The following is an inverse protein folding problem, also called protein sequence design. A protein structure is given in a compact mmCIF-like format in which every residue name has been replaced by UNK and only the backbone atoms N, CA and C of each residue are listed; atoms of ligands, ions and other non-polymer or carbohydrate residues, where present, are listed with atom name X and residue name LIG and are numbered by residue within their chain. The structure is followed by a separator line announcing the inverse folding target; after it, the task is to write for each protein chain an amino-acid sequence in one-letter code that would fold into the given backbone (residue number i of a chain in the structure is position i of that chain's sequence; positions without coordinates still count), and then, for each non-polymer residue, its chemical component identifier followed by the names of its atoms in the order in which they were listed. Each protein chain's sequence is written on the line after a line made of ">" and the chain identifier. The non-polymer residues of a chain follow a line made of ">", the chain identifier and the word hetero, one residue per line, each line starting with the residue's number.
data_IF_785044238222
#
_entry.id   IF_785044238222
#
_cell.length_a   1.000
_cell.length_b   1.000
_cell.length_c   1.000
_cell.angle_alpha   90.00
_cell.angle_beta   90.00
_cell.angle_gamma   90.00
#
_symmetry.space_group_name_H-M   'P 1'
#
loop_
_entity.id
_entity.type
_entity.pdbx_description
1 polymer ?
#
# COMPACT_ATOMS: atom_id res chain seq x y z
N UNK A 1 -4.43 -19.61 14.34
CA UNK A 1 -4.41 -19.23 12.95
C UNK A 1 -6.30 -18.76 13.23
N UNK A 2 -7.07 -18.68 14.00
CA UNK A 2 -8.19 -18.71 14.61
C UNK A 2 -8.67 -16.72 14.50
N UNK A 3 -7.68 -16.10 15.06
CA UNK A 3 -8.31 -14.94 15.79
C UNK A 3 -8.26 -13.85 14.41
N UNK A 4 -7.42 -13.93 13.20
CA UNK A 4 -7.33 -13.13 12.39
C UNK A 4 -8.80 -12.78 11.23
N UNK A 5 -10.05 -13.55 11.69
CA UNK A 5 -10.87 -14.00 10.71
C UNK A 5 -11.62 -13.41 11.84
N UNK A 6 -12.02 -13.02 13.42
CA UNK A 6 -12.43 -11.92 14.29
C UNK A 6 -12.87 -10.42 13.62
N UNK A 7 -11.83 -10.25 12.98
CA UNK A 7 -11.74 -8.37 13.00
C UNK A 7 -12.36 -7.90 11.72
N UNK A 8 -13.67 -8.22 11.02
CA UNK A 8 -13.79 -7.96 10.05
C UNK A 8 -15.34 -6.79 9.91
N UNK A 9 -15.45 -5.94 9.63
CA UNK A 9 -16.99 -5.69 9.64
C UNK A 9 -18.15 -5.97 8.84
N UNK A 10 -19.08 -6.08 9.51
CA UNK A 10 -20.22 -6.95 8.41
C UNK A 10 -20.18 -7.20 7.77
N UNK A 11 -19.93 -7.00 6.55
CA UNK A 11 -21.00 -7.47 4.75
C UNK A 11 -22.36 -7.98 4.92
N UNK A 12 -23.15 -8.11 3.41
CA UNK A 12 -24.27 -7.81 3.22
C UNK A 12 -24.52 -9.37 3.44
N UNK A 13 -23.78 -10.28 3.68
CA UNK A 13 -24.44 -11.76 4.35
C UNK A 13 -22.89 -12.55 5.52
N UNK A 14 -23.38 -12.80 6.28
CA UNK A 14 -22.88 -13.45 7.53
C UNK A 14 -21.40 -14.30 7.36
N UNK A 15 -20.91 -14.59 5.12
CA UNK A 15 -20.48 -15.35 4.66
C UNK A 15 -19.05 -14.25 4.64
N UNK A 16 -19.37 -12.63 4.31
CA UNK A 16 -18.64 -11.71 3.88
C UNK A 16 -17.91 -10.57 4.71
N UNK A 17 -17.32 -11.46 5.18
CA UNK A 17 -16.28 -10.29 6.39
C UNK A 17 -15.33 -9.71 5.71
N UNK A 18 -15.47 -8.30 5.05
CA UNK A 18 -14.44 -7.67 4.32
C UNK A 18 -13.21 -7.03 5.56
N UNK A 19 -12.15 -7.13 5.27
CA UNK A 19 -11.23 -6.20 6.21
C UNK A 19 -11.30 -4.92 5.09
N UNK A 20 -11.75 -3.82 6.76
CA UNK A 20 -11.68 -2.67 6.25
C UNK A 20 -10.57 -1.92 6.42
N UNK A 21 -10.17 -0.42 6.12
CA UNK A 21 -9.20 0.41 6.19
C UNK A 21 -8.68 0.52 8.00
N UNK A 22 -9.84 0.46 8.24
CA UNK A 22 -10.31 1.15 10.11
C UNK A 22 -9.59 -0.47 10.51
N UNK A 23 -10.24 -1.56 10.02
CA UNK A 23 -9.18 -2.89 10.90
C UNK A 23 -8.05 -3.57 10.48
N UNK A 24 -7.52 -2.91 9.60
CA UNK A 24 -5.98 -2.71 9.41
C UNK A 24 -5.03 -1.80 10.38
N UNK A 25 -5.94 -0.42 10.30
CA UNK A 25 -5.47 0.38 11.45
C UNK A 25 -5.56 0.06 12.88
N UNK A 26 -6.16 -1.00 13.71
CA UNK A 26 -6.48 -0.89 14.70
C UNK A 26 -5.22 -2.36 14.61
N UNK A 27 -5.79 -3.23 13.46
CA UNK A 27 -4.48 -4.42 13.33
C UNK A 27 -2.66 -3.92 14.14
N UNK A 28 -2.75 -2.76 13.20
CA UNK A 28 -1.41 -1.76 13.40
C UNK A 28 -1.12 -1.48 14.73
N UNK A 29 -2.29 -1.08 15.30
CA UNK A 29 -2.01 -0.42 16.93
C UNK A 29 -1.95 -1.66 18.17
N UNK A 30 -2.80 -2.71 17.65
CA UNK A 30 -1.90 -3.95 18.58
C UNK A 30 -1.11 -4.93 18.38
N UNK A 31 -0.71 -4.52 17.29
CA UNK A 31 0.37 -5.33 17.11
C UNK A 31 1.89 -4.24 17.35
N UNK A 32 1.66 -3.43 17.55
CA UNK A 32 3.16 -2.28 17.75
C UNK A 32 4.44 -2.47 17.33
N UNK A 33 4.90 -3.08 17.68
CA UNK A 33 6.68 -3.46 17.20
C UNK A 33 6.43 -5.38 17.74
N UNK A 34 5.75 -5.85 18.10
CA UNK A 34 5.26 -7.33 17.93
C UNK A 34 5.36 -8.40 16.76
N UNK A 35 6.94 -9.39 16.48
CA UNK A 35 6.46 -9.39 15.34
C UNK A 35 5.66 -10.55 14.90
N UNK A 36 5.09 -11.44 16.05
CA UNK A 36 3.71 -12.22 15.69
C UNK A 36 2.86 -11.24 15.21
N UNK A 37 2.03 -10.39 15.96
CA UNK A 37 1.19 -9.00 15.73
C UNK A 37 1.68 -8.42 13.87
N UNK A 38 2.93 -7.95 13.80
CA UNK A 38 3.39 -7.54 12.58
C UNK A 38 2.82 -8.09 11.71
N UNK A 39 3.59 -9.63 11.46
CA UNK A 39 2.83 -10.91 10.83
C UNK A 39 1.40 -11.12 10.28
N UNK A 40 0.76 -11.20 11.61
CA UNK A 40 -1.21 -11.06 11.66
C UNK A 40 -1.60 -9.73 10.68
N UNK A 41 -1.10 -8.91 10.91
CA UNK A 41 -0.63 -7.74 10.39
C UNK A 41 -0.77 -7.74 8.80
N UNK A 42 0.22 -7.66 8.46
CA UNK A 42 0.63 -8.79 7.00
C UNK A 42 -0.05 -9.23 6.62
N UNK A 43 -1.01 -10.65 7.45
CA UNK A 43 -1.77 -11.51 6.14
C UNK A 43 -2.96 -10.73 5.80
N UNK A 44 -3.29 -10.11 7.27
CA UNK A 44 -4.74 -8.80 6.91
C UNK A 44 -4.79 -7.84 5.79
N UNK A 45 -3.00 -7.67 5.30
CA UNK A 45 -2.83 -6.64 3.97
C UNK A 45 -3.01 -7.22 3.30
N UNK A 46 -2.37 -8.71 3.03
CA UNK A 46 -2.60 -9.57 1.97
C UNK A 46 -4.12 -9.90 1.89
N UNK A 47 -4.51 -10.20 2.65
CA UNK A 47 -6.61 -10.50 2.62
C UNK A 47 -7.45 -9.41 1.91
N UNK A 48 -7.39 -8.23 2.59
CA UNK A 48 -7.57 -7.12 2.16
C UNK A 48 -7.09 -6.61 0.33
N UNK A 49 -5.54 -6.82 0.32
CA UNK A 49 -5.09 -6.37 -0.88
C UNK A 49 -5.48 -7.18 -1.87
N UNK A 50 -6.12 -8.05 -1.86
CA UNK A 50 -6.63 -9.29 -3.16
C UNK A 50 -7.82 -9.39 -3.64
N UNK A 51 -8.71 -8.62 -2.47
CA UNK A 51 -9.97 -8.61 -2.86
C UNK A 51 -10.45 -9.94 -3.07
N UNK A 52 -12.30 -10.00 -3.17
CA UNK A 52 -12.84 -11.04 -3.09
C UNK A 52 -12.70 -11.50 -4.80
N UNK A 53 -12.05 -11.33 -5.47
CA UNK A 53 -11.92 -11.84 -6.96
C UNK A 53 -10.96 -12.27 -7.79
N UNK A 54 -9.85 -12.07 -6.71
CA UNK A 54 -8.45 -12.46 -7.10
C UNK A 54 -7.71 -13.79 -6.60
N UNK A 55 -8.48 -15.16 -7.13
CA UNK A 55 -8.20 -16.61 -6.58
C UNK A 55 -6.20 -16.73 -6.59
N UNK A 56 -5.56 -15.59 -7.03
CA UNK A 56 -4.08 -15.53 -6.98
C UNK A 56 -3.39 -15.01 -5.30
N UNK A 57 -4.35 -14.02 -4.73
CA UNK A 57 -3.81 -13.67 -3.32
C UNK A 57 -3.11 -14.73 -2.49
N UNK A 58 -4.28 -15.67 -2.29
CA UNK A 58 -3.78 -16.89 -1.20
C UNK A 58 -2.64 -17.39 -1.42
N UNK A 59 -2.47 -18.04 -2.99
CA UNK A 59 -0.90 -18.40 -3.41
C UNK A 59 0.00 -17.38 -3.13
N UNK A 60 0.40 -16.43 -3.49
CA UNK A 60 1.02 -15.57 -3.24
C UNK A 60 1.59 -15.43 -1.54
N UNK A 61 0.64 -15.43 -0.75
CA UNK A 61 1.01 -15.05 0.70
C UNK A 61 1.02 -16.50 1.11
N UNK A 62 0.61 -17.61 1.19
CA UNK A 62 1.60 -18.93 1.31
C UNK A 62 2.79 -18.61 0.92
N UNK A 63 3.52 -18.64 -0.56
CA UNK A 63 4.80 -18.77 -0.51
C UNK A 63 5.46 -17.30 0.31
N UNK A 64 4.66 -16.43 0.99
CA UNK A 64 5.56 -16.00 1.76
C UNK A 64 5.52 -16.29 3.02
N UNK A 65 4.77 -16.72 3.72
CA UNK A 65 4.45 -17.10 4.72
C UNK A 65 5.41 -18.31 4.92
N UNK A 66 6.21 -19.16 4.05
CA UNK A 66 7.02 -19.45 3.92
C UNK A 66 8.65 -19.25 4.03
N UNK A 67 8.60 -17.70 3.64
CA UNK A 67 9.76 -17.37 3.81
C UNK A 67 10.55 -17.16 4.69
N UNK A 68 11.38 -17.96 5.50
CA UNK A 68 12.06 -17.84 6.95
C UNK A 68 12.77 -16.49 7.30
N UNK A 69 12.52 -15.57 6.58
CA UNK A 69 13.10 -14.02 6.46
C UNK A 69 11.72 -12.89 6.72
N UNK A 70 10.93 -13.71 6.71
CA UNK A 70 9.28 -12.92 6.47
C UNK A 70 9.61 -11.89 7.95
N UNK A 71 9.80 -12.49 8.77
CA UNK A 71 9.48 -11.86 10.20
C UNK A 71 10.50 -10.48 10.18
N UNK A 72 11.65 -10.66 10.26
CA UNK A 72 12.76 -9.71 10.24
C UNK A 72 12.46 -8.52 9.33
N UNK A 73 12.19 -9.12 7.92
CA UNK A 73 11.88 -8.45 6.94
C UNK A 73 10.36 -7.39 7.32
N UNK A 74 9.23 -7.94 7.86
CA UNK A 74 8.41 -6.73 8.78
C UNK A 74 8.75 -6.16 9.74
N UNK A 75 9.58 -6.43 10.60
CA UNK A 75 9.93 -5.47 11.80
C UNK A 75 10.67 -4.37 11.15
N UNK A 76 11.69 -4.80 10.45
CA UNK A 76 12.68 -4.09 9.87
C UNK A 76 12.01 -2.66 9.15
N UNK A 77 10.92 -3.76 8.16
CA UNK A 77 10.54 -2.62 6.79
C UNK A 77 9.35 -1.32 8.10
N UNK A 78 8.71 -2.15 8.93
CA UNK A 78 7.97 -1.60 9.63
C UNK A 78 8.62 0.01 10.33
N UNK A 79 9.82 -0.29 11.37
CA UNK A 79 10.69 0.78 11.55
C UNK A 79 11.33 2.09 10.85
N UNK A 80 11.53 1.80 9.31
CA UNK A 80 11.81 2.11 8.55
C UNK A 80 10.87 3.31 8.23
N UNK A 81 9.78 2.53 7.68
CA UNK A 81 8.41 3.26 7.38
C UNK A 81 8.08 4.27 8.31
N UNK A 82 8.27 4.04 9.42
CA UNK A 82 7.73 4.68 10.85
C UNK A 82 8.58 5.93 10.89
N UNK A 83 9.98 5.47 10.47
CA UNK A 83 11.19 6.64 10.79
C UNK A 83 10.87 7.68 9.54
N UNK A 84 10.22 7.34 8.47
CA UNK A 84 10.10 8.43 7.21
C UNK A 84 11.14 7.59 6.48
N UNK A 85 12.19 6.52 6.47
CA UNK A 85 13.23 5.82 5.14
C UNK A 85 12.58 5.17 4.19
N UNK A 86 11.27 5.86 3.56
CA UNK A 86 10.70 4.67 2.61
C UNK A 86 11.50 4.26 1.53
N UNK A 87 13.02 4.89 1.52
CA UNK A 87 13.62 4.15 0.07
C UNK A 87 14.40 3.20 1.19
N UNK A 88 15.07 3.08 2.23
CA UNK A 88 15.55 2.23 2.71
C UNK A 88 14.24 0.54 2.95
N UNK A 89 13.05 0.87 2.95
CA UNK A 89 12.20 0.33 3.17
C UNK A 89 11.71 -0.29 1.88
N UNK A 90 11.44 0.03 0.68
CA UNK A 90 11.43 -0.33 -0.06
C UNK A 90 12.50 -1.55 -0.70
N UNK A 91 13.73 -0.66 -0.25
CA UNK A 91 15.11 -1.66 -0.92
C UNK A 91 14.86 -2.77 -0.06
N UNK A 92 14.69 -2.57 1.24
CA UNK A 92 14.85 -4.07 2.26
C UNK A 92 13.26 -4.94 2.21
N UNK A 93 12.65 -4.55 1.55
CA UNK A 93 11.02 -5.37 1.53
C UNK A 93 11.53 -6.34 0.50
N UNK A 94 12.36 -7.51 0.45
CA UNK A 94 12.59 -8.73 -0.43
C UNK A 94 11.89 -9.97 0.38
N UNK A 95 10.78 -10.49 -0.15
CA UNK A 95 10.25 -11.51 0.30
C UNK A 95 9.22 -11.90 -1.35
N UNK A 96 9.75 -13.68 -1.52
CA UNK A 96 9.25 -14.01 -2.63
C UNK A 96 7.72 -13.93 -2.63
N UNK A 97 7.25 -14.08 -3.80
CA UNK A 97 6.36 -13.49 -4.31
C UNK A 97 5.35 -12.58 -3.79
N UNK A 98 6.11 -11.78 -2.65
CA UNK A 98 5.59 -10.43 -2.78
C UNK A 98 6.05 -9.45 -3.89
N UNK A 99 5.37 -9.00 -4.53
CA UNK A 99 5.51 -7.39 -5.36
C UNK A 99 5.46 -6.31 -4.88
N UNK A 100 5.62 -5.07 -5.70
CA UNK A 100 5.61 -4.06 -5.79
C UNK A 100 4.28 -3.18 -5.12
N UNK A 101 3.25 -4.07 -5.60
CA UNK A 101 1.59 -3.50 -5.42
C UNK A 101 1.61 -3.78 -4.15
N UNK A 102 1.84 -5.36 -3.57
CA UNK A 102 1.81 -5.78 -1.97
C UNK A 102 2.41 -5.09 -1.18
N UNK A 103 3.82 -4.77 -1.23
CA UNK A 103 4.75 -4.49 -0.30
C UNK A 103 3.91 -2.83 0.06
N UNK A 104 4.02 -1.94 -1.18
CA UNK A 104 3.69 -0.95 -0.35
C UNK A 104 2.17 -0.55 0.11
N UNK A 105 1.45 -1.94 -0.06
CA UNK A 105 0.20 -2.04 1.00
C UNK A 105 0.93 -2.31 2.23
N UNK A 106 1.33 -2.80 2.83
CA UNK A 106 2.15 -2.97 3.92
C UNK A 106 2.65 -1.93 4.74
N UNK A 107 3.31 -0.59 3.63
CA UNK A 107 3.78 0.06 3.72
C UNK A 107 2.63 1.06 4.89
N UNK A 108 1.45 1.41 3.78
CA UNK A 108 0.43 2.31 3.96
C UNK A 108 -0.24 1.79 5.53
N UNK A 109 0.03 0.34 5.86
CA UNK A 109 -0.64 -0.20 6.73
C UNK A 109 0.15 0.16 8.39
N UNK A 110 1.18 0.47 8.14
CA UNK A 110 2.40 0.20 9.31
C UNK A 110 2.94 1.45 9.66
N UNK A 111 2.23 2.43 8.39
CA UNK A 111 2.47 3.99 8.81
C UNK A 111 1.74 4.57 9.99
N UNK A 112 2.48 5.12 10.84
CA UNK A 112 1.72 5.66 11.82
C UNK A 112 1.61 6.90 12.11
N UNK A 113 1.41 7.60 10.51
CA UNK A 113 1.15 9.51 10.48
C UNK A 113 2.30 10.39 11.34
N UNK A 114 3.08 9.39 11.97
CA UNK A 114 4.44 10.25 12.53
C UNK A 114 5.74 10.96 11.41
N UNK A 115 5.30 10.23 10.49
CA UNK A 115 6.39 11.28 9.27
C UNK A 115 5.45 12.38 8.14
N UNK A 116 6.04 13.07 7.99
CA UNK A 116 5.29 14.33 6.98
C UNK A 116 5.18 13.72 6.06
N UNK A 117 5.65 12.88 5.11
CA UNK A 117 5.33 11.94 4.02
C UNK A 117 5.27 10.60 4.12
N UNK A 118 3.83 10.23 4.33
CA UNK A 118 3.13 9.18 4.87
C UNK A 118 3.12 8.07 3.73
N UNK A 119 3.51 6.93 3.87
CA UNK A 119 3.90 5.81 2.89
C UNK A 119 2.53 5.85 2.39
N UNK A 120 2.28 5.63 1.08
CA UNK A 120 1.01 5.60 -0.41
C UNK A 120 1.39 4.42 -0.95
N UNK A 121 0.23 3.43 -1.62
CA UNK A 121 0.39 2.75 -2.38
C UNK A 121 0.40 2.75 -3.67
N UNK A 122 1.42 2.06 -4.30
CA UNK A 122 1.74 1.91 -5.44
C UNK A 122 1.83 0.89 -6.24
N UNK A 123 0.09 0.51 -6.57
CA UNK A 123 -0.35 -0.73 -7.35
C UNK A 123 -0.30 -0.11 -8.67
N UNK A 124 -0.79 -1.53 -9.67
CA UNK A 124 -0.85 -1.28 -11.05
C UNK A 124 -2.03 -0.29 -11.47
N UNK A 125 -3.18 0.25 -10.78
CA UNK A 125 -4.23 0.62 -11.24
C UNK A 125 -3.83 2.52 -10.64
N UNK A 126 -3.44 2.87 -9.73
CA UNK A 126 -2.62 3.67 -9.20
C UNK A 126 -1.58 4.38 -10.61
N UNK A 127 -0.46 3.49 -11.06
CA UNK A 127 0.56 3.97 -12.10
C UNK A 127 -0.46 4.22 -13.21
N UNK A 128 -0.70 3.49 -13.34
CA UNK A 128 -1.59 3.09 -14.98
C UNK A 128 -2.48 4.62 -14.99
N UNK A 129 -3.45 5.26 -14.00
CA UNK A 129 -3.55 6.90 -13.73
C UNK A 129 -2.65 7.31 -14.48
N UNK A 130 -1.90 7.34 -12.95
CA UNK A 130 -0.86 8.48 -13.27
C UNK A 130 -0.08 8.69 -14.58
N UNK A 131 0.29 7.05 -15.47
CA UNK A 131 1.14 7.42 -16.58
C UNK A 131 -0.20 8.01 -17.89
N UNK A 132 -1.68 7.51 -17.39
CA UNK A 132 -2.41 8.61 -17.88
C UNK A 132 -2.39 10.24 -18.27
N UNK A 133 -2.18 10.39 -16.96
CA UNK A 133 -1.90 12.20 -16.68
C UNK A 133 -0.68 12.03 -17.03
N UNK A 134 -0.05 11.75 -18.05
CA UNK A 134 1.24 11.72 -18.63
C UNK A 134 2.01 12.00 -17.44
N UNK A 135 2.15 11.70 -16.36
CA UNK A 135 3.57 11.68 -15.11
C UNK A 135 3.85 9.95 -15.03
N UNK A 136 5.12 10.19 -15.60
CA UNK A 136 5.89 8.85 -15.80
C UNK A 136 7.30 8.71 -14.84
N UNK A 137 7.12 7.85 -13.67
CA UNK A 137 7.53 7.92 -12.85
C UNK A 137 9.49 7.88 -12.78
N UNK A 138 9.95 7.08 -13.87
CA UNK A 138 11.33 7.23 -13.56
C UNK A 138 11.84 8.56 -14.73
N UNK A 139 10.78 9.58 -15.28
CA UNK A 139 10.99 10.15 -16.28
C UNK A 139 11.05 11.65 -14.58
N UNK A 140 10.03 11.52 -13.51
CA UNK A 140 9.89 12.28 -12.27
C UNK A 140 11.39 12.30 -11.63
N UNK A 141 11.41 11.22 -11.51
CA UNK A 141 12.92 10.27 -10.37
C UNK A 141 13.97 11.02 -11.14
N UNK A 142 14.17 11.08 -12.30
CA UNK A 142 15.06 11.20 -13.06
C UNK A 142 16.24 10.07 -13.28
N UNK A 143 15.40 8.67 -12.89
CA UNK A 143 16.21 7.25 -12.83
C UNK A 143 15.01 6.19 -12.96
N UNK A 144 15.80 4.88 -13.08
CA UNK A 144 15.09 3.75 -13.04
C UNK A 144 15.28 3.11 -11.90
N UNK A 145 15.76 3.78 -11.04
CA UNK A 145 15.93 3.11 -9.53
C UNK A 145 14.76 3.23 -9.03
N UNK A 146 14.15 1.83 -8.38
CA UNK A 146 12.67 1.68 -8.07
C UNK A 146 12.52 2.46 -6.72
N UNK A 147 13.18 2.44 -5.59
CA UNK A 147 13.56 3.02 -4.49
C UNK A 147 13.06 4.62 -4.86
N UNK A 148 14.15 5.18 -5.72
CA UNK A 148 13.95 6.50 -5.84
C UNK A 148 12.56 7.20 -6.23
N UNK A 149 12.03 6.13 -7.37
CA UNK A 149 11.17 6.25 -8.16
C UNK A 149 9.52 6.48 -7.23
N UNK A 150 9.79 5.71 -6.07
CA UNK A 150 8.59 5.55 -4.85
C UNK A 150 8.52 6.80 -4.12
N UNK A 151 9.84 6.73 -3.54
CA UNK A 151 9.88 8.05 -3.05
C UNK A 151 9.38 9.63 -3.78
N UNK A 152 9.48 9.43 -4.96
CA UNK A 152 9.01 10.43 -5.93
C UNK A 152 7.58 10.74 -6.03
N UNK A 153 7.13 9.44 -6.15
CA UNK A 153 5.75 9.31 -5.99
C UNK A 153 5.04 9.76 -4.78
N UNK A 154 5.62 9.28 -3.88
CA UNK A 154 4.97 9.69 -2.74
C UNK A 154 4.80 11.20 -2.24
N UNK A 155 6.43 12.16 -2.73
CA UNK A 155 6.44 13.19 -2.39
C UNK A 155 5.42 13.87 -3.32
N UNK A 156 5.37 13.56 -5.03
CA UNK A 156 4.72 14.07 -5.86
C UNK A 156 2.77 14.25 -5.15
N UNK A 157 2.43 13.07 -4.97
CA UNK A 157 1.01 12.66 -4.59
C UNK A 157 0.53 13.53 -3.01
N UNK A 158 2.14 14.31 -1.89
CA UNK A 158 1.54 14.76 -1.00
C UNK A 158 1.48 16.34 -1.37
N UNK A 159 2.41 16.39 -2.34
CA UNK A 159 2.78 18.03 -2.63
C UNK A 159 1.22 17.98 -3.72
N UNK A 160 0.73 17.00 -4.41
CA UNK A 160 -0.56 17.96 -4.91
C UNK A 160 -1.64 17.74 -4.37
N UNK A 161 -1.73 16.84 -3.21
CA UNK A 161 -2.62 16.90 -2.01
C UNK A 161 -2.64 18.40 -1.64
N UNK A 162 -1.28 18.84 -1.15
CA UNK A 162 -1.66 19.97 -0.72
C UNK A 162 -2.18 21.13 -1.46
N UNK A 163 -2.00 21.38 -3.06
CA UNK A 163 -2.52 22.28 -3.45
C UNK A 163 -3.72 22.05 -3.63
N UNK A 164 -4.32 20.71 -3.73
CA UNK A 164 -5.92 20.39 -3.79
C UNK A 164 -6.52 20.47 -2.91
N UNK A 165 -6.00 20.83 -1.55
CA UNK A 165 -6.49 20.80 0.06
C UNK A 165 -7.40 19.72 -0.11
N UNK A 166 -6.77 18.21 -0.28
CA UNK A 166 -7.53 17.02 0.31
C UNK A 166 -6.02 16.29 0.48
N UNK A 167 -6.74 15.21 1.77
CA UNK A 167 -5.89 13.60 2.01
C UNK A 167 -5.00 13.22 0.85
N UNK A 168 -3.67 13.11 0.99
CA UNK A 168 -3.21 12.16 0.25
C UNK A 168 -3.48 10.99 -0.01
N UNK A 169 -3.78 10.36 0.88
CA UNK A 169 -5.00 8.62 0.94
C UNK A 169 -5.85 9.10 0.40
N UNK A 170 -6.47 10.11 0.11
CA UNK A 170 -8.22 10.37 -0.69
C UNK A 170 -7.81 10.71 -2.15
N UNK A 171 -6.31 11.21 -2.81
CA UNK A 171 -5.72 11.01 -3.93
C UNK A 171 -5.38 9.80 -4.76
N UNK A 172 -4.43 9.14 -3.47
CA UNK A 172 -4.42 7.82 -3.49
C UNK A 172 -6.09 7.01 -4.00
N UNK A 173 -6.37 7.32 -3.73
CA UNK A 173 -7.74 6.43 -3.38
C UNK A 173 -8.15 6.76 -5.22
N UNK A 174 -8.78 8.29 -5.51
CA UNK A 174 -8.94 8.38 -6.68
C UNK A 174 -8.19 7.96 -7.77
N UNK A 175 -6.75 7.88 -7.41
CA UNK A 175 -5.91 7.60 -8.76
C UNK A 175 -6.49 6.25 -8.68
N UNK A 176 -6.60 5.35 -7.57
CA UNK A 176 -6.57 3.84 -7.67
C UNK A 176 -8.44 3.65 -8.51
N UNK A 177 -9.22 4.32 -8.04
CA UNK A 177 -10.56 4.22 -9.07
C UNK A 177 -10.57 4.58 -10.59
N UNK A 178 -10.05 5.78 -10.69
CA UNK A 178 -9.76 6.13 -12.17
C UNK A 178 -8.83 4.75 -12.45
N UNK A 179 -8.31 3.97 -11.98
CA UNK A 179 -7.89 2.71 -12.93
C UNK A 179 -7.35 2.97 -14.31
N UNK A 180 -6.47 3.77 -14.88
CA UNK A 180 -6.45 4.72 -16.15
C UNK A 180 -7.16 5.09 -16.94
N UNK A 181 -8.90 5.26 -16.50
CA UNK A 181 -9.91 5.47 -16.94
C UNK A 181 -9.89 7.55 -16.73
N UNK A 182 -9.22 8.24 -17.55
CA UNK A 182 -9.23 9.39 -17.28
C UNK A 182 -10.08 10.55 -18.08
N UNK A 183 -10.64 11.18 -17.98
CA UNK A 183 -11.62 12.06 -19.40
C UNK A 183 -10.48 12.60 -19.83
N UNK A 184 -10.79 12.46 -21.39
CA UNK A 184 -9.89 12.90 -22.39
C UNK A 184 -9.99 14.98 -21.83
N UNK A 185 -9.19 15.75 -21.44
CA UNK A 185 -9.44 16.82 -21.28
C UNK A 185 -10.48 17.40 -22.17
N UNK A 186 -11.19 17.88 -21.50
CA UNK A 186 -12.62 18.93 -21.99
C UNK A 186 -11.78 20.16 -22.35
N UNK A 187 -11.20 20.34 -23.71
CA UNK A 187 -10.98 21.56 -24.37
C UNK A 187 -11.93 22.73 -24.00
N UNK A 188 -11.25 23.38 -23.23
CA UNK A 188 -12.39 24.85 -22.82
C UNK A 188 -11.80 25.37 -24.21
N UNK A 189 -12.48 25.62 -25.14
CA UNK A 189 -12.33 26.35 -26.48
C UNK A 189 -12.25 27.81 -25.78
N UNK A 190 -11.52 28.21 -25.81
CA UNK A 190 -11.14 30.05 -25.64
C UNK A 190 -12.27 30.82 -26.43
#
# INVERSE_FOLDING_TARGET
>A
MSDVLGQGTAGSTSKERLISRQDLARLCDEAGDDPVGLRRLFVAVMIWGSGATNGRGPRYTEVALSDPRLTGVLSRTAALVRSGDLASAYTQFRIRGIGRPFFTKWFAAVDDGSSRERALILDSRVLRTLNALGWVSYKAAGTKNWPIRYVTYVRAMHSWAEVLEVEPSWLEWLMFDLKGDVPAEATCSA
#
